data_IF_792560726350
#
_entry.id   IF_792560726350
#
_cell.length_a   1.000
_cell.length_b   1.000
_cell.length_c   1.000
_cell.angle_alpha   90.00
_cell.angle_beta   90.00
_cell.angle_gamma   90.00
#
_symmetry.space_group_name_H-M   'P 1'
#
loop_
_entity.id
_entity.type
_entity.pdbx_description
1 polymer ?
#
# COMPACT_ATOMS: atom_id res chain seq x y z
N UNK A 1 -49.45 -25.97 -53.06
CA UNK A 1 -48.80 -24.15 -53.09
C UNK A 1 -48.58 -23.53 -51.60
N UNK A 2 -49.08 -24.73 -50.89
CA UNK A 2 -49.07 -24.21 -49.27
C UNK A 2 -48.10 -24.99 -48.49
N UNK A 3 -47.67 -26.20 -48.73
CA UNK A 3 -46.64 -26.70 -47.95
C UNK A 3 -45.08 -25.76 -48.49
N UNK A 4 -44.82 -25.31 -49.41
CA UNK A 4 -43.68 -24.89 -50.19
C UNK A 4 -43.89 -23.53 -49.21
N UNK A 5 -45.17 -22.74 -48.82
CA UNK A 5 -44.90 -21.61 -48.42
C UNK A 5 -45.49 -22.04 -46.72
N UNK A 6 -45.24 -23.20 -46.04
CA UNK A 6 -45.07 -23.14 -44.59
C UNK A 6 -43.25 -23.92 -44.47
N UNK A 7 -43.15 -24.37 -45.53
CA UNK A 7 -41.20 -24.77 -45.24
C UNK A 7 -40.41 -23.45 -45.64
N UNK A 8 -41.00 -22.85 -46.20
CA UNK A 8 -40.31 -20.91 -46.57
C UNK A 8 -40.31 -20.16 -45.01
N UNK A 9 -41.58 -20.49 -44.21
CA UNK A 9 -41.90 -19.67 -43.31
C UNK A 9 -40.75 -20.46 -42.08
N UNK A 10 -40.46 -21.74 -42.04
CA UNK A 10 -40.10 -22.29 -41.22
C UNK A 10 -38.36 -21.70 -41.44
N UNK A 11 -38.25 -22.27 -42.67
CA UNK A 11 -36.29 -21.77 -42.94
C UNK A 11 -35.93 -20.67 -42.64
N UNK A 12 -37.43 -19.67 -42.61
CA UNK A 12 -36.62 -17.83 -42.18
C UNK A 12 -36.77 -17.97 -40.56
N UNK A 13 -37.65 -18.84 -40.08
CA UNK A 13 -37.47 -18.80 -38.69
C UNK A 13 -36.25 -19.46 -38.25
N UNK A 14 -35.64 -20.58 -38.81
CA UNK A 14 -34.88 -20.78 -38.62
C UNK A 14 -33.44 -19.79 -38.95
N UNK A 15 -33.32 -18.95 -40.10
CA UNK A 15 -32.22 -18.21 -40.41
C UNK A 15 -32.19 -17.28 -39.50
N UNK A 16 -33.70 -16.21 -38.78
CA UNK A 16 -33.59 -15.48 -38.05
C UNK A 16 -32.68 -16.06 -36.34
N UNK A 17 -32.91 -17.25 -36.23
CA UNK A 17 -32.81 -18.15 -34.93
C UNK A 17 -30.95 -18.11 -34.75
N UNK A 18 -30.78 -18.58 -35.93
CA UNK A 18 -29.02 -18.25 -35.96
C UNK A 18 -28.94 -17.02 -36.21
N UNK A 19 -29.33 -15.86 -36.64
CA UNK A 19 -29.12 -14.39 -36.94
C UNK A 19 -28.67 -13.90 -35.70
N UNK A 20 -29.79 -14.73 -34.90
CA UNK A 20 -30.25 -13.93 -33.08
C UNK A 20 -28.88 -14.48 -32.37
N UNK A 21 -28.40 -15.97 -32.42
CA UNK A 21 -27.24 -16.71 -31.75
C UNK A 21 -26.12 -16.11 -32.17
N UNK A 22 -26.05 -15.85 -33.27
CA UNK A 22 -24.80 -15.46 -33.82
C UNK A 22 -24.60 -13.96 -33.03
N UNK A 23 -25.22 -13.09 -33.36
CA UNK A 23 -25.26 -11.99 -32.58
C UNK A 23 -25.14 -11.59 -30.98
N UNK A 24 -25.84 -12.32 -30.55
CA UNK A 24 -25.90 -12.95 -28.90
C UNK A 24 -24.55 -13.06 -28.55
N UNK A 25 -24.08 -14.24 -29.43
CA UNK A 25 -22.43 -14.46 -28.89
C UNK A 25 -21.72 -13.50 -29.35
N UNK A 26 -21.67 -12.49 -29.98
CA UNK A 26 -20.95 -10.79 -30.47
C UNK A 26 -21.40 -10.14 -30.48
N UNK A 27 -21.83 -10.16 -29.20
CA UNK A 27 -22.24 -8.87 -28.52
C UNK A 27 -20.96 -7.43 -28.06
N UNK A 28 -21.37 -6.54 -28.74
CA UNK A 28 -19.98 -5.90 -28.38
C UNK A 28 -20.04 -5.41 -27.21
N UNK A 29 -20.70 -5.65 -26.05
CA UNK A 29 -21.46 -4.83 -25.16
C UNK A 29 -20.11 -6.01 -24.25
N UNK A 30 -20.19 -7.39 -24.28
CA UNK A 30 -19.41 -8.53 -23.73
C UNK A 30 -18.09 -8.36 -23.64
N UNK A 31 -17.25 -7.78 -25.14
CA UNK A 31 -15.86 -7.41 -24.92
C UNK A 31 -15.86 -6.34 -24.11
N UNK A 32 -16.84 -5.14 -24.40
CA UNK A 32 -16.63 -3.81 -23.42
C UNK A 32 -16.79 -3.81 -21.95
N UNK A 33 -17.80 -5.24 -21.32
CA UNK A 33 -17.80 -5.23 -20.09
C UNK A 33 -16.44 -6.31 -19.57
N UNK A 34 -15.63 -6.99 -20.65
CA UNK A 34 -14.73 -7.30 -20.08
C UNK A 34 -13.43 -6.56 -19.97
N UNK A 35 -13.62 -5.81 -21.08
CA UNK A 35 -12.26 -4.32 -20.76
C UNK A 35 -12.39 -3.85 -19.43
N UNK A 36 -13.43 -3.32 -19.26
CA UNK A 36 -13.85 -2.95 -18.21
C UNK A 36 -13.48 -3.26 -16.70
N UNK A 37 -13.96 -4.51 -17.04
CA UNK A 37 -13.63 -5.71 -16.04
C UNK A 37 -12.23 -5.61 -15.56
N UNK A 38 -11.50 -5.94 -16.41
CA UNK A 38 -10.10 -6.03 -16.47
C UNK A 38 -9.00 -4.64 -15.90
N UNK A 39 -9.57 -3.43 -16.12
CA UNK A 39 -9.07 -2.24 -15.81
C UNK A 39 -9.77 -2.12 -14.33
N UNK A 40 -11.08 -2.17 -13.95
CA UNK A 40 -11.37 -2.28 -12.58
C UNK A 40 -10.95 -3.13 -11.37
N UNK A 41 -10.43 -4.33 -12.41
CA UNK A 41 -9.54 -5.49 -10.97
C UNK A 41 -7.90 -4.90 -11.28
N UNK A 42 -7.60 -4.40 -12.33
CA UNK A 42 -5.69 -3.59 -12.27
C UNK A 42 -5.92 -2.82 -11.19
N UNK A 43 -7.19 -1.77 -10.94
CA UNK A 43 -6.95 -0.27 -10.41
C UNK A 43 -7.43 -0.66 -8.81
N UNK A 44 -7.95 -1.95 -8.70
CA UNK A 44 -7.84 -2.36 -7.47
C UNK A 44 -6.86 -3.16 -6.99
N UNK A 45 -6.33 -3.83 -7.66
CA UNK A 45 -4.84 -4.13 -7.41
C UNK A 45 -3.64 -3.19 -6.64
N UNK A 46 -3.98 -2.38 -7.86
CA UNK A 46 -3.09 -1.21 -7.28
C UNK A 46 -3.23 -0.70 -6.49
N UNK A 47 -4.62 -0.05 -6.04
CA UNK A 47 -4.97 0.48 -4.78
C UNK A 47 -4.91 -0.65 -3.40
N UNK A 48 -4.79 -1.87 -3.87
CA UNK A 48 -4.10 -2.40 -2.89
C UNK A 48 -2.86 -2.97 -2.05
N UNK A 49 -2.52 -2.63 -3.30
CA UNK A 49 -0.57 -2.48 -3.13
C UNK A 49 -0.25 -1.34 -2.45
N UNK A 50 -1.04 -0.19 -2.52
CA UNK A 50 -0.63 1.10 -1.79
C UNK A 50 -0.81 1.08 -0.79
N UNK A 51 -2.08 0.52 -0.54
CA UNK A 51 -2.55 0.46 1.10
C UNK A 51 -1.43 -0.91 1.88
N UNK A 52 -1.01 -1.36 1.22
CA UNK A 52 -0.15 -2.60 1.65
C UNK A 52 0.83 -1.64 2.23
N UNK A 53 1.63 -1.25 1.29
CA UNK A 53 2.77 0.14 1.62
C UNK A 53 2.38 0.95 2.37
N UNK A 54 1.18 2.16 2.40
CA UNK A 54 1.01 2.55 3.55
C UNK A 54 1.17 1.77 4.83
N UNK A 55 0.24 0.69 4.75
CA UNK A 55 0.37 0.29 5.85
C UNK A 55 2.21 -0.40 7.19
N UNK A 56 2.77 -0.39 5.44
CA UNK A 56 4.41 -0.72 6.14
C UNK A 56 5.23 0.15 7.00
N UNK A 57 4.56 1.59 6.08
CA UNK A 57 5.43 2.62 6.29
C UNK A 57 5.07 2.92 7.97
N UNK A 58 3.45 3.22 8.11
CA UNK A 58 3.04 3.24 9.54
C UNK A 58 3.31 2.20 10.79
N UNK A 59 3.43 0.85 10.40
CA UNK A 59 4.37 0.50 11.37
C UNK A 59 5.94 0.56 11.32
N UNK A 60 6.79 1.19 10.40
CA UNK A 60 7.80 1.79 10.49
C UNK A 60 8.15 2.51 11.42
N UNK A 61 7.34 4.18 10.76
CA UNK A 61 7.00 4.84 12.19
C UNK A 61 6.98 4.57 13.39
N UNK A 62 5.75 4.10 13.51
CA UNK A 62 5.59 3.40 14.92
C UNK A 62 6.61 3.04 15.94
N UNK A 63 7.70 1.77 14.82
CA UNK A 63 8.81 0.77 15.58
C UNK A 63 9.50 2.54 15.49
N UNK A 64 10.13 3.13 14.88
CA UNK A 64 11.03 4.36 15.23
C UNK A 64 10.74 5.38 16.26
N UNK A 65 9.57 5.76 16.54
CA UNK A 65 9.00 6.02 17.50
C UNK A 65 9.27 5.54 18.82
N UNK A 66 8.65 4.43 18.85
CA UNK A 66 9.01 3.24 20.17
C UNK A 66 10.60 3.34 20.35
N UNK A 67 11.62 3.10 19.46
CA UNK A 67 12.82 2.98 19.65
C UNK A 67 13.38 4.72 19.99
N UNK A 68 13.08 5.41 19.50
CA UNK A 68 13.27 6.89 20.09
C UNK A 68 13.11 7.58 21.62
N UNK A 69 11.98 6.78 21.51
CA UNK A 69 11.14 7.24 23.19
C UNK A 69 12.15 6.17 24.67
N UNK A 70 12.44 4.79 23.63
CA UNK A 70 13.57 4.17 25.14
C UNK A 70 15.07 4.90 24.32
N UNK A 71 15.46 5.30 23.51
CA UNK A 71 16.34 6.19 23.58
C UNK A 71 16.44 6.96 24.65
N UNK A 72 15.60 8.01 24.51
CA UNK A 72 15.58 8.88 25.45
C UNK A 72 15.22 8.88 26.95
N UNK A 73 14.77 7.54 26.91
CA UNK A 73 14.35 7.00 28.64
C UNK A 73 16.30 6.58 29.15
N UNK A 74 17.03 6.07 28.51
CA UNK A 74 18.03 5.67 28.55
C UNK A 74 19.09 6.91 28.57
N UNK A 75 19.15 7.82 27.78
CA UNK A 75 19.54 9.51 27.96
C UNK A 75 19.31 9.73 29.14
N UNK A 76 18.08 9.46 29.79
CA UNK A 76 17.70 10.14 31.14
C UNK A 76 18.23 9.27 32.27
N UNK A 77 18.74 7.99 32.14
CA UNK A 77 19.32 7.08 33.01
C UNK A 77 20.33 7.44 32.93
N UNK A 78 21.18 7.48 32.04
CA UNK A 78 22.82 8.13 32.27
C UNK A 78 23.19 9.52 32.53
N UNK A 79 22.42 10.50 32.38
CA UNK A 79 22.41 11.74 32.53
C UNK A 79 21.82 11.93 34.17
N UNK A 80 21.40 10.84 34.77
CA UNK A 80 20.99 10.56 36.52
C UNK A 80 22.45 10.33 36.98
N UNK A 81 22.58 9.46 36.20
CA UNK A 81 24.05 8.56 36.57
C UNK A 81 25.37 9.42 37.01
N UNK A 82 25.82 10.11 35.79
CA UNK A 82 26.57 11.14 35.80
C UNK A 82 26.47 12.09 36.59
N UNK A 83 25.31 12.34 37.24
CA UNK A 83 25.30 13.35 38.41
C UNK A 83 26.07 12.73 39.76
N UNK A 84 25.72 11.54 39.79
CA UNK A 84 26.77 10.57 40.97
C UNK A 84 27.76 10.32 41.14
N UNK A 85 28.42 10.21 39.76
CA UNK A 85 29.70 9.65 39.05
C UNK A 85 31.07 11.26 39.75
N UNK A 86 31.59 10.95 40.57
CA UNK A 86 33.30 11.21 40.92
C UNK A 86 34.44 11.08 40.02
N UNK A 87 34.40 10.02 39.78
CA UNK A 87 35.65 9.79 38.88
C UNK A 87 36.00 10.05 37.26
N UNK A 88 36.63 11.23 37.26
CA UNK A 88 36.51 11.94 35.76
C UNK A 88 36.40 11.43 34.46
N UNK A 89 37.28 9.73 34.55
CA UNK A 89 37.40 8.86 33.62
C UNK A 89 35.61 8.60 33.38
N UNK A 90 35.19 8.01 33.95
CA UNK A 90 34.02 7.42 34.14
C UNK A 90 32.84 8.43 33.66
N UNK A 91 32.89 9.70 33.95
CA UNK A 91 32.14 10.89 33.60
C UNK A 91 32.17 11.21 32.94
N UNK A 92 33.41 11.32 31.40
CA UNK A 92 33.70 11.28 30.40
C UNK A 92 32.97 10.03 29.53
N UNK A 93 33.61 8.76 30.14
CA UNK A 93 32.88 7.53 29.26
C UNK A 93 31.48 8.07 29.16
N UNK A 94 30.53 8.41 30.32
CA UNK A 94 28.80 8.66 30.69
C UNK A 94 29.05 9.72 29.64
N UNK A 95 29.23 10.57 29.07
CA UNK A 95 29.15 11.94 28.43
C UNK A 95 29.54 11.26 26.99
N UNK A 96 30.46 10.66 26.63
CA UNK A 96 30.07 9.92 25.33
C UNK A 96 29.20 9.27 25.11
N UNK A 97 28.85 7.99 25.56
CA UNK A 97 27.78 7.32 25.58
C UNK A 97 26.37 8.12 25.56
N UNK A 98 26.03 9.51 26.68
CA UNK A 98 24.94 10.02 25.97
C UNK A 98 25.01 10.93 24.57
N UNK A 99 26.02 11.22 24.41
CA UNK A 99 26.03 11.95 22.97
C UNK A 99 25.93 10.97 22.11
N UNK A 100 26.45 10.11 21.69
CA UNK A 100 26.51 8.67 21.17
C UNK A 100 24.63 8.58 20.60
N UNK A 101 23.98 8.59 22.05
CA UNK A 101 22.69 8.04 22.46
C UNK A 101 21.62 8.93 21.40
N UNK A 102 21.75 10.38 22.16
CA UNK A 102 21.28 11.42 21.32
C UNK A 102 21.48 11.41 19.56
N UNK A 103 22.80 11.34 19.36
CA UNK A 103 23.01 11.24 17.57
C UNK A 103 22.39 10.09 17.15
N UNK A 104 22.10 8.73 17.60
CA UNK A 104 21.15 7.89 17.25
C UNK A 104 19.55 8.36 17.06
N UNK A 105 19.36 8.80 18.40
CA UNK A 105 17.99 9.56 18.49
C UNK A 105 17.64 10.32 17.32
N UNK A 106 18.80 11.41 16.92
CA UNK A 106 18.70 12.50 16.38
C UNK A 106 18.40 11.47 14.67
N UNK A 107 18.77 10.54 14.35
CA UNK A 107 19.30 9.98 13.27
C UNK A 107 17.72 9.05 13.31
N UNK A 108 17.04 8.59 14.16
CA UNK A 108 15.63 8.13 14.02
C UNK A 108 14.58 8.91 13.78
N UNK A 109 14.96 10.18 14.38
CA UNK A 109 13.53 11.95 14.19
C UNK A 109 13.84 11.95 12.86
N UNK A 110 15.21 12.05 12.04
CA UNK A 110 15.29 12.28 10.54
C UNK A 110 14.75 11.06 9.51
N UNK A 111 14.79 9.63 10.12
CA UNK A 111 14.33 8.74 9.19
C UNK A 111 12.75 8.69 9.33
N UNK A 112 12.24 9.16 10.64
CA UNK A 112 10.62 9.38 10.42
C UNK A 112 10.47 10.59 9.83
N UNK A 113 10.99 11.56 9.80
CA UNK A 113 10.74 13.08 8.97
C UNK A 113 10.72 12.39 7.27
N UNK A 114 11.65 11.46 6.63
CA UNK A 114 11.41 10.94 5.91
C UNK A 114 10.59 10.00 5.29
N UNK A 115 10.19 8.91 6.09
CA UNK A 115 9.24 7.87 6.15
C UNK A 115 7.51 8.96 6.06
N UNK A 116 7.59 9.55 6.94
CA UNK A 116 6.29 10.65 7.18
C UNK A 116 5.66 10.90 5.76
N UNK A 117 6.98 11.93 4.88
CA UNK A 117 6.80 12.62 3.32
C UNK A 117 6.41 11.62 2.61
N UNK A 118 7.55 10.34 2.54
CA UNK A 118 6.86 9.19 2.08
C UNK A 118 5.43 9.09 1.93
N UNK A 119 4.78 8.29 3.03
CA UNK A 119 3.54 8.27 3.18
C UNK A 119 2.90 9.14 2.90
N UNK A 120 3.15 10.37 2.68
CA UNK A 120 1.90 11.63 2.37
C UNK A 120 1.75 11.41 0.43
N UNK A 121 3.19 11.30 0.29
CA UNK A 121 3.08 11.02 -0.79
C UNK A 121 2.60 10.03 -1.44
N UNK A 122 2.73 8.89 -1.03
CA UNK A 122 1.90 7.91 -1.28
C UNK A 122 0.52 7.77 -1.34
N UNK A 123 -0.07 8.39 -0.17
CA UNK A 123 -1.40 8.83 0.14
C UNK A 123 -2.40 9.83 -1.32
N UNK A 124 -1.17 10.35 -1.91
CA UNK A 124 -1.47 11.44 -2.90
C UNK A 124 -1.61 10.81 -4.44
N UNK A 125 -1.24 10.17 -4.21
CA UNK A 125 -1.25 8.64 -5.89
C UNK A 125 -2.69 7.97 -5.85
#
# INVERSE_FOLDING_TARGET
MGALNDLLSVQTTDIELSQAAFRLAHLPEREAFATADAHLRAESARRDGLTAECSHIESEISSLESHSSDLDAQVARLEKQLKTVIAPREAEALQHEIAQRRSERSAHDDRELELMESLEQKRSM
#
